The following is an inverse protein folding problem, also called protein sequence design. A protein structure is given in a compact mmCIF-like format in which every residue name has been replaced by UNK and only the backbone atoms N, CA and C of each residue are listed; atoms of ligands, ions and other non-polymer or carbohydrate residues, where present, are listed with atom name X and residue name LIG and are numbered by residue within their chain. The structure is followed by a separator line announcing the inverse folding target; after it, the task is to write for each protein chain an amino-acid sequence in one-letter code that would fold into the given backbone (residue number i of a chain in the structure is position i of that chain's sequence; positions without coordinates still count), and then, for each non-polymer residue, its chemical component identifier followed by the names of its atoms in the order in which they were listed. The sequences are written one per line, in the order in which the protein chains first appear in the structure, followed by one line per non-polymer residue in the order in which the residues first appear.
data_IF_468921709613
#
_entry.id   IF_468921709613
#
_cell.length_a   1.000
_cell.length_b   1.000
_cell.length_c   1.000
_cell.angle_alpha   90.00
_cell.angle_beta   90.00
_cell.angle_gamma   90.00
#
_symmetry.space_group_name_H-M   'P 1'
#
loop_
_entity.id
_entity.type
_entity.pdbx_description
1 polymer ?
#
# COMPACT_ATOMS: atom_id res chain seq x y z
N UNK A 1 15.77 4.72 15.53
CA UNK A 1 14.56 3.88 15.22
C UNK A 1 14.58 4.14 13.59
N UNK A 2 13.94 2.60 13.59
CA UNK A 2 12.97 2.39 12.63
C UNK A 2 14.27 3.07 10.88
N UNK A 3 15.02 2.91 11.30
CA UNK A 3 16.57 2.98 9.97
C UNK A 3 16.14 2.00 8.94
N UNK A 4 16.29 2.22 7.97
CA UNK A 4 16.38 1.61 6.67
C UNK A 4 17.34 1.91 6.12
N UNK A 5 18.48 1.89 6.19
CA UNK A 5 19.57 2.39 5.28
C UNK A 5 20.28 1.35 4.51
N UNK A 6 20.53 1.02 3.88
CA UNK A 6 21.20 -0.21 3.13
C UNK A 6 19.91 -1.04 2.59
N UNK A 7 18.54 -0.48 2.64
CA UNK A 7 17.40 -1.27 1.82
C UNK A 7 16.95 -0.57 0.46
N UNK A 8 16.21 -0.99 0.36
CA UNK A 8 15.37 -0.67 -1.11
C UNK A 8 13.82 -1.23 -1.33
N UNK A 9 13.15 -0.29 -1.31
CA UNK A 9 12.15 -0.03 -0.91
C UNK A 9 11.24 -0.09 -2.17
N UNK A 10 10.26 -1.14 -3.12
CA UNK A 10 9.09 -0.58 -4.07
C UNK A 10 8.12 -0.18 -3.67
N UNK A 11 7.53 1.11 -3.62
CA UNK A 11 6.49 1.76 -3.53
C UNK A 11 5.29 1.80 -4.83
N UNK A 12 3.98 0.52 -4.68
CA UNK A 12 3.28 0.87 -5.52
C UNK A 12 2.89 1.91 -5.54
N UNK A 13 1.88 2.85 -6.58
CA UNK A 13 1.23 4.05 -6.35
C UNK A 13 2.17 5.01 -5.86
N UNK A 14 2.94 5.46 -6.14
CA UNK A 14 4.25 6.40 -5.19
C UNK A 14 3.61 7.88 -6.05
N UNK A 15 2.35 8.16 -6.87
CA UNK A 15 2.15 9.17 -7.15
C UNK A 15 1.06 9.55 -6.38
N UNK A 16 0.22 9.01 -5.73
CA UNK A 16 -0.93 9.20 -4.95
C UNK A 16 -0.75 10.01 -3.31
N UNK A 17 -1.61 10.36 -2.86
CA UNK A 17 -1.63 10.87 -1.32
C UNK A 17 -0.17 10.38 -0.10
N UNK A 18 -1.40 9.05 -0.11
CA UNK A 18 -0.53 7.97 1.00
C UNK A 18 0.54 7.43 0.22
N UNK A 19 0.64 7.28 -1.04
CA UNK A 19 1.83 6.54 -1.65
C UNK A 19 3.15 7.24 -1.78
N UNK A 20 2.55 8.96 -1.93
CA UNK A 20 4.06 10.20 -2.00
C UNK A 20 4.15 9.90 -0.49
N UNK A 21 3.40 9.55 0.68
CA UNK A 21 3.72 9.94 1.88
C UNK A 21 4.77 8.72 2.52
N UNK A 22 4.47 7.62 1.64
CA UNK A 22 5.53 6.14 2.39
C UNK A 22 6.48 6.68 1.85
N UNK A 23 6.92 7.38 0.36
CA UNK A 23 8.05 6.88 0.25
C UNK A 23 8.51 7.96 0.39
N UNK A 24 8.29 9.09 0.82
CA UNK A 24 9.33 10.13 1.37
C UNK A 24 9.50 9.97 2.72
N UNK A 25 8.62 9.34 3.60
CA UNK A 25 9.38 8.86 4.92
C UNK A 25 10.68 7.56 4.48
N UNK A 26 10.33 6.35 3.70
CA UNK A 26 11.15 5.22 3.77
C UNK A 26 12.40 6.09 3.24
N UNK A 27 12.22 6.91 2.27
CA UNK A 27 13.54 7.76 1.63
C UNK A 27 14.24 8.50 2.73
N UNK A 28 13.17 9.35 3.65
CA UNK A 28 14.02 10.11 4.74
C UNK A 28 14.20 8.94 6.23
N UNK A 29 14.08 7.52 6.04
CA UNK A 29 14.52 6.74 6.95
C UNK A 29 15.92 6.31 6.35
N UNK A 30 16.61 6.65 4.84
CA UNK A 30 17.82 6.35 3.93
C UNK A 30 17.55 5.28 3.40
N UNK A 31 16.30 4.57 2.75
CA UNK A 31 15.92 3.80 1.92
C UNK A 31 16.19 3.94 0.50
N UNK A 32 16.55 3.22 -0.76
CA UNK A 32 16.35 3.77 -1.91
C UNK A 32 15.23 3.40 -2.02
N UNK A 33 14.72 4.39 -2.92
CA UNK A 33 13.12 4.26 -3.22
C UNK A 33 12.55 4.32 -4.21
N UNK A 34 12.31 3.38 -4.72
CA UNK A 34 11.78 2.74 -5.99
C UNK A 34 10.05 2.81 -6.25
N UNK A 35 9.87 4.40 -7.34
CA UNK A 35 8.71 4.79 -6.94
C UNK A 35 8.01 4.41 -8.30
N UNK A 36 6.70 3.59 -8.09
CA UNK A 36 6.13 2.77 -9.34
C UNK A 36 4.72 3.46 -9.46
N UNK A 37 4.67 3.94 -10.70
CA UNK A 37 3.46 4.61 -10.73
C UNK A 37 2.43 5.10 -12.91
N UNK A 38 1.74 5.28 -12.72
CA UNK A 38 1.77 5.51 -14.77
C UNK A 38 1.79 6.89 -15.39
N UNK A 39 1.83 7.72 -14.06
CA UNK A 39 2.59 9.14 -14.49
C UNK A 39 3.98 9.31 -14.81
N UNK A 40 4.64 9.23 -15.77
CA UNK A 40 6.08 9.64 -15.99
C UNK A 40 6.07 11.02 -15.36
N UNK A 41 5.59 12.14 -15.42
CA UNK A 41 5.81 13.62 -14.99
C UNK A 41 5.50 13.21 -13.60
N UNK A 42 4.36 12.87 -13.00
CA UNK A 42 4.44 12.65 -11.80
C UNK A 42 5.56 11.85 -10.73
N UNK A 43 6.41 11.05 -11.43
CA UNK A 43 6.95 9.96 -10.70
C UNK A 43 8.23 10.89 -10.73
N UNK A 44 8.33 12.07 -11.81
CA UNK A 44 9.85 12.55 -11.81
C UNK A 44 10.10 13.59 -11.29
N UNK A 45 8.63 14.40 -10.91
CA UNK A 45 8.27 15.38 -9.99
C UNK A 45 8.86 14.71 -8.86
N UNK A 46 8.18 13.85 -8.15
CA UNK A 46 8.68 12.84 -7.26
C UNK A 46 9.86 12.46 -6.57
N UNK A 47 10.66 11.95 -7.89
CA UNK A 47 11.83 12.00 -7.93
C UNK A 47 12.86 13.00 -7.93
N UNK A 48 12.55 14.06 -8.44
CA UNK A 48 13.21 15.18 -8.20
C UNK A 48 13.36 15.90 -6.71
N UNK A 49 12.09 15.84 -6.45
CA UNK A 49 12.10 16.70 -4.69
C UNK A 49 13.11 15.33 -3.82
N UNK A 50 13.22 13.98 -4.00
CA UNK A 50 13.55 12.75 -3.34
C UNK A 50 15.31 13.20 -3.71
N UNK A 51 15.56 13.18 -4.57
CA UNK A 51 17.26 13.05 -5.04
C UNK A 51 17.78 12.25 -5.42
N UNK A 52 19.10 11.74 -4.82
CA UNK A 52 19.83 10.17 -5.52
C UNK A 52 19.30 8.92 -5.34
N UNK A 53 18.54 9.07 -4.20
CA UNK A 53 18.37 7.91 -3.37
C UNK A 53 16.80 7.31 -4.34
N UNK A 54 15.92 8.30 -5.13
CA UNK A 54 15.13 7.97 -5.60
C UNK A 54 14.37 7.51 -7.01
N UNK A 55 14.48 6.73 -7.45
CA UNK A 55 13.75 5.83 -9.08
C UNK A 55 12.39 5.67 -9.02
N UNK A 56 12.26 6.46 -10.42
CA UNK A 56 10.70 6.14 -10.95
C UNK A 56 10.73 5.07 -12.11
N UNK A 57 9.63 4.09 -11.70
CA UNK A 57 9.41 3.15 -12.38
C UNK A 57 7.90 3.27 -13.55
N UNK A 58 7.72 3.60 -14.58
CA UNK A 58 6.32 3.64 -15.16
C UNK A 58 6.05 1.88 -15.14
N UNK A 59 4.58 1.96 -14.63
CA UNK A 59 4.40 0.76 -14.48
C UNK A 59 2.39 0.56 -14.56
N UNK A 60 1.95 -0.38 -15.64
CA UNK A 60 0.51 -0.22 -15.56
C UNK A 60 0.05 -1.97 -14.70
N UNK A 61 -0.04 -1.93 -13.46
CA UNK A 61 -0.29 -2.67 -12.36
C UNK A 61 -1.79 -4.01 -13.42
N UNK A 62 -2.66 -3.33 -13.99
CA UNK A 62 -3.96 -3.75 -14.06
C UNK A 62 -3.51 -4.93 -15.68
N UNK A 63 -2.40 -4.58 -16.50
CA UNK A 63 -1.74 -5.64 -17.37
C UNK A 63 -1.51 -7.04 -16.91
N UNK A 64 -1.75 -8.15 -17.57
CA UNK A 64 -1.33 -9.35 -17.18
C UNK A 64 0.27 -9.26 -16.80
N UNK A 65 0.96 -9.03 -17.60
CA UNK A 65 2.51 -9.32 -17.22
C UNK A 65 2.99 -7.93 -16.12
N UNK A 66 2.34 -6.79 -16.27
CA UNK A 66 2.29 -5.46 -15.17
C UNK A 66 3.24 -5.96 -14.11
N UNK A 67 2.39 -6.43 -13.02
CA UNK A 67 3.41 -7.04 -11.87
C UNK A 67 4.90 -7.27 -12.21
N UNK A 68 5.02 -8.89 -12.82
CA UNK A 68 5.84 -9.14 -13.02
C UNK A 68 7.31 -8.25 -14.19
N UNK A 69 6.77 -7.64 -14.71
CA UNK A 69 7.57 -6.88 -15.26
C UNK A 69 8.11 -5.31 -14.52
N UNK A 70 7.15 -4.76 -13.87
CA UNK A 70 7.95 -4.25 -12.73
C UNK A 70 8.62 -4.69 -11.83
N UNK A 71 8.64 -5.90 -11.37
CA UNK A 71 9.35 -6.40 -10.30
C UNK A 71 10.69 -6.43 -11.08
N UNK A 72 11.05 -6.85 -12.46
CA UNK A 72 12.17 -6.99 -13.10
C UNK A 72 13.12 -5.66 -13.43
N UNK A 73 12.17 -4.65 -13.61
CA UNK A 73 12.70 -3.37 -13.60
C UNK A 73 13.20 -2.83 -12.63
N UNK A 74 12.42 -3.31 -10.95
CA UNK A 74 12.86 -2.78 -10.17
C UNK A 74 13.99 -3.77 -9.62
N UNK A 75 14.34 -5.05 -9.42
CA UNK A 75 15.30 -5.47 -9.53
C UNK A 75 16.83 -4.98 -9.90
N UNK A 76 16.45 -5.27 -11.28
CA UNK A 76 17.72 -4.26 -12.26
C UNK A 76 17.90 -3.16 -11.65
N UNK A 77 17.54 -2.38 -11.12
CA UNK A 77 18.05 -1.04 -10.43
C UNK A 77 18.83 -1.36 -8.66
N UNK A 78 18.18 -2.05 -7.79
CA UNK A 78 18.38 -2.90 -7.07
C UNK A 78 17.69 -3.95 -6.36
N UNK A 79 18.46 -5.18 -5.56
CA UNK A 79 17.64 -5.85 -4.56
C UNK A 79 16.32 -5.35 -4.02
N UNK A 80 15.09 -5.85 -4.24
CA UNK A 80 13.74 -5.26 -3.43
C UNK A 80 13.92 -5.92 -1.89
N UNK A 81 13.79 -4.92 -0.91
CA UNK A 81 13.81 -5.33 0.53
C UNK A 81 12.74 -5.61 0.82
N UNK A 82 12.11 -4.14 0.25
CA UNK A 82 10.38 -4.03 1.14
C UNK A 82 9.95 -3.56 0.19
N UNK A 83 8.51 -4.22 0.12
CA UNK A 83 7.34 -3.89 -0.69
C UNK A 83 6.28 -3.95 -0.53
N UNK A 84 6.16 -2.14 -0.78
CA UNK A 84 4.56 -1.68 -0.40
C UNK A 84 3.65 -1.66 -1.77
N UNK A 85 2.48 -2.78 -1.49
CA UNK A 85 1.69 -2.62 -2.12
C UNK A 85 0.47 -1.68 -2.26
N UNK A 86 0.71 -0.64 -2.20
CA UNK A 86 -0.48 0.66 -2.13
C UNK A 86 -1.51 0.97 -3.27
N UNK A 87 -0.50 0.68 -4.46
CA UNK A 87 -1.72 0.75 -6.05
C UNK A 87 -3.43 0.35 -5.55
N UNK A 88 -3.86 1.26 -5.94
CA UNK A 88 -5.38 0.63 -5.86
C UNK A 88 -6.59 1.85 -6.73
N UNK A 89 -7.47 1.21 -6.84
CA UNK A 89 -8.63 2.21 -7.39
C UNK A 89 -9.91 2.03 -6.97
N UNK A 90 -11.10 2.45 -7.02
CA UNK A 90 -11.94 2.11 -6.75
C UNK A 90 -13.24 2.55 -7.69
N UNK A 91 -14.28 1.75 -8.00
CA UNK A 91 -15.11 1.78 -9.06
C UNK A 91 -16.92 1.69 -8.21
N UNK A 92 -17.26 2.88 -7.21
CA UNK A 92 -18.29 2.96 -6.14
C UNK A 92 -19.45 2.57 -7.12
N UNK A 93 -20.32 1.83 -6.79
CA UNK A 93 -21.72 1.61 -7.24
C UNK A 93 -22.50 0.32 -5.89
N UNK A 94 -23.59 0.89 -6.10
CA UNK A 94 -24.69 0.03 -5.39
C UNK A 94 -24.11 -1.26 -6.36
N UNK A 95 -24.49 -2.71 -5.58
CA UNK A 95 -24.50 -3.93 -5.98
C UNK A 95 -25.28 -4.18 -7.13
N UNK A 96 -26.62 -3.79 -6.78
CA UNK A 96 -27.74 -3.96 -8.19
C UNK A 96 -27.10 -3.26 -9.22
N UNK A 97 -26.35 -2.24 -9.35
CA UNK A 97 -26.08 -1.71 -10.46
C UNK A 97 -23.89 -1.49 -11.31
N UNK A 98 -23.87 -2.49 -10.01
CA UNK A 98 -22.32 -2.41 -10.17
C UNK A 98 -21.96 -3.79 -11.71
N UNK A 99 -20.94 -3.36 -12.47
CA UNK A 99 -21.09 -4.00 -13.75
C UNK A 99 -19.96 -4.83 -13.37
N UNK A 100 -19.84 -6.29 -13.80
CA UNK A 100 -19.09 -7.12 -13.79
C UNK A 100 -17.59 -6.63 -14.42
N UNK A 101 -17.02 -6.31 -15.06
CA UNK A 101 -16.05 -5.19 -15.54
C UNK A 101 -15.78 -4.30 -14.40
N UNK A 102 -16.21 -3.51 -13.84
CA UNK A 102 -16.08 -2.72 -12.49
C UNK A 102 -15.73 -3.04 -11.51
N UNK A 103 -16.24 -4.65 -10.98
CA UNK A 103 -16.15 -5.39 -10.24
C UNK A 103 -14.50 -6.14 -10.48
N UNK A 104 -14.16 -6.57 -11.57
CA UNK A 104 -12.57 -7.08 -11.77
C UNK A 104 -11.89 -6.31 -11.76
N UNK A 105 -11.98 -4.98 -12.25
CA UNK A 105 -10.82 -3.52 -12.39
C UNK A 105 -10.61 -3.40 -11.03
N UNK A 106 -11.07 -3.53 -10.21
CA UNK A 106 -10.89 -3.55 -8.53
C UNK A 106 -10.17 -4.62 -8.00
N UNK A 107 -10.90 -5.81 -8.06
CA UNK A 107 -9.62 -7.30 -7.59
C UNK A 107 -8.62 -7.17 -8.69
N UNK A 108 -8.62 -6.90 -9.80
CA UNK A 108 -7.32 -7.07 -10.61
C UNK A 108 -6.25 -5.97 -9.97
N UNK A 109 -6.56 -4.85 -10.07
CA UNK A 109 -5.67 -3.63 -9.48
C UNK A 109 -5.32 -3.86 -7.75
N UNK A 110 -6.39 -4.09 -7.03
CA UNK A 110 -6.15 -3.94 -5.53
C UNK A 110 -5.94 -5.11 -5.02
N UNK A 111 -5.67 -6.61 -5.50
CA UNK A 111 -6.06 -7.40 -4.89
C UNK A 111 -4.34 -8.63 -5.29
N UNK A 112 -5.06 -8.99 -6.72
CA UNK A 112 -4.71 -9.46 -8.03
C UNK A 112 -2.89 -9.19 -8.36
N UNK A 113 -2.96 -7.62 -8.47
CA UNK A 113 -1.84 -7.26 -8.96
C UNK A 113 -0.63 -7.11 -7.53
N UNK A 114 -1.29 -7.18 -6.09
CA UNK A 114 -0.74 -7.21 -4.80
C UNK A 114 -0.15 -8.77 -4.72
N UNK A 115 -0.82 -9.50 -4.90
CA UNK A 115 -1.04 -11.09 -4.93
C UNK A 115 0.90 -11.34 -6.21
N UNK A 116 0.63 -10.83 -7.19
CA UNK A 116 1.33 -11.11 -8.28
C UNK A 116 2.95 -10.47 -7.89
N UNK A 117 2.77 -9.39 -7.37
CA UNK A 117 3.82 -8.57 -7.05
C UNK A 117 4.35 -9.35 -5.66
N UNK A 118 3.48 -9.28 -4.63
CA UNK A 118 4.19 -10.41 -3.45
C UNK A 118 4.75 -11.68 -4.01
N UNK A 119 4.22 -12.30 -4.99
CA UNK A 119 4.90 -13.85 -5.15
C UNK A 119 6.25 -13.50 -6.18
N UNK A 120 6.43 -12.49 -6.57
CA UNK A 120 7.43 -12.17 -7.92
C UNK A 120 8.68 -11.58 -6.76
N UNK A 121 8.59 -10.32 -5.67
CA UNK A 121 9.23 -10.03 -4.76
C UNK A 121 10.05 -11.83 -3.85
N UNK A 122 9.08 -12.02 -3.52
CA UNK A 122 9.43 -13.59 -2.19
C UNK A 122 10.19 -14.26 -2.78
N UNK A 123 10.98 -14.41 -4.26
CA UNK A 123 11.77 -15.07 -5.17
C UNK A 123 13.28 -14.84 -4.41
N UNK A 124 13.22 -13.21 -4.45
CA UNK A 124 14.84 -12.68 -4.16
C UNK A 124 14.74 -12.43 -2.60
N UNK A 125 13.72 -12.50 -2.05
CA UNK A 125 13.81 -12.29 -0.70
C UNK A 125 14.22 -13.58 0.30
N UNK A 126 13.61 -14.39 -0.24
CA UNK A 126 13.93 -15.63 0.12
C UNK A 126 15.40 -16.58 0.26
N UNK A 127 15.82 -16.31 -0.97
CA UNK A 127 17.17 -16.26 -1.18
C UNK A 127 18.10 -15.44 -0.52
N UNK A 128 17.85 -14.16 0.26
CA UNK A 128 18.67 -13.33 0.88
C UNK A 128 17.90 -13.73 2.13
N UNK A 129 17.33 -14.03 2.85
CA UNK A 129 16.44 -14.48 4.07
C UNK A 129 16.55 -13.15 4.89
N UNK A 130 15.62 -12.20 4.25
CA UNK A 130 15.18 -10.70 4.73
C UNK A 130 14.21 -10.21 3.60
N UNK A 131 13.28 -9.63 4.28
CA UNK A 131 12.11 -9.19 3.01
C UNK A 131 10.79 -8.54 4.31
N UNK A 132 10.21 -7.35 3.83
CA UNK A 132 9.12 -6.74 4.15
C UNK A 132 8.01 -6.70 3.33
N UNK A 133 6.80 -7.49 3.35
CA UNK A 133 5.68 -6.94 2.48
C UNK A 133 4.77 -6.20 3.58
N UNK A 134 4.32 -5.02 2.70
CA UNK A 134 3.23 -3.97 3.64
C UNK A 134 2.16 -3.80 2.35
N UNK A 135 0.95 -4.46 2.74
CA UNK A 135 0.05 -3.89 1.93
C UNK A 135 -0.84 -3.08 2.72
N UNK A 136 -0.90 -1.89 1.83
CA UNK A 136 -2.49 -1.10 2.31
C UNK A 136 -3.74 -1.66 1.85
N UNK A 137 -4.31 -1.90 3.17
CA UNK A 137 -5.66 -2.10 2.81
C UNK A 137 -6.48 -0.95 3.79
N UNK A 138 -7.62 -1.14 3.99
CA UNK A 138 -8.88 -0.11 4.18
C UNK A 138 -9.63 -0.51 5.60
N UNK A 139 -9.95 0.24 6.40
CA UNK A 139 -10.97 0.34 6.91
C UNK A 139 -12.44 -0.69 6.43
N UNK A 140 -12.43 -0.21 5.09
CA UNK A 140 -13.57 -0.53 4.29
C UNK A 140 -13.86 -2.02 4.30
N UNK A 141 -12.18 -2.42 4.09
CA UNK A 141 -12.09 -3.88 3.92
C UNK A 141 -12.29 -5.26 5.19
N UNK A 142 -12.66 -4.31 6.64
CA UNK A 142 -13.26 -5.05 8.01
C UNK A 142 -14.61 -4.59 7.91
N UNK A 143 -14.94 -2.86 7.93
CA UNK A 143 -16.33 -2.88 7.99
C UNK A 143 -17.58 -3.19 6.99
N UNK A 144 -16.70 -3.00 6.24
CA UNK A 144 -17.84 -3.20 4.75
C UNK A 144 -18.07 -1.40 4.48
N UNK A 145 -18.78 -0.84 3.20
CA UNK A 145 -19.25 0.33 3.04
C UNK A 145 -20.01 0.11 1.83
N UNK A 146 -21.13 0.79 1.98
CA UNK A 146 -22.35 0.32 0.68
C UNK A 146 -22.07 1.63 -0.61
N UNK A 147 -22.12 0.95 -1.45
CA UNK A 147 -21.61 1.01 -2.86
C UNK A 147 -19.71 0.39 -2.91
N UNK A 148 -19.36 0.20 -2.13
CA UNK A 148 -17.74 -0.51 -2.77
C UNK A 148 -17.61 -2.36 -2.09
N UNK A 149 -18.25 -2.90 -2.72
CA UNK A 149 -18.61 -4.44 -2.59
C UNK A 149 -17.46 -4.84 -2.96
N UNK A 150 -17.36 -4.62 -4.37
CA UNK A 150 -15.69 -5.13 -5.06
C UNK A 150 -14.43 -4.58 -3.78
N UNK A 151 -14.52 -3.25 -3.87
CA UNK A 151 -13.41 -2.50 -2.91
C UNK A 151 -13.30 -3.14 -1.27
N UNK A 152 -14.19 -3.17 -0.50
CA UNK A 152 -14.57 -4.24 0.56
C UNK A 152 -13.89 -5.97 0.27
N UNK A 153 -14.40 -6.28 -0.68
CA UNK A 153 -13.74 -7.58 -1.00
C UNK A 153 -12.26 -7.45 -1.49
N UNK A 154 -11.83 -6.89 -2.13
CA UNK A 154 -9.93 -6.98 -2.64
C UNK A 154 -9.24 -6.84 -0.93
N UNK A 155 -9.81 -5.30 -0.49
CA UNK A 155 -9.11 -5.04 0.74
C UNK A 155 -9.24 -6.30 1.77
N UNK A 156 -10.29 -6.44 2.19
CA UNK A 156 -10.54 -8.11 3.10
C UNK A 156 -9.37 -9.20 2.53
N UNK A 157 -9.89 -9.48 0.94
CA UNK A 157 -8.70 -10.50 0.15
C UNK A 157 -7.58 -10.40 0.59
N UNK A 158 -6.83 -8.84 0.46
CA UNK A 158 -5.83 -8.72 1.07
C UNK A 158 -5.14 -8.98 2.47
N UNK A 159 -6.11 -8.86 3.55
CA UNK A 159 -5.52 -9.07 4.73
C UNK A 159 -5.87 -10.78 4.69
N UNK A 160 -6.34 -11.31 4.14
CA UNK A 160 -6.26 -13.26 4.49
C UNK A 160 -5.44 -13.10 3.57
N UNK A 161 -5.33 -12.94 2.15
CA UNK A 161 -3.44 -13.22 1.97
C UNK A 161 -2.35 -12.76 2.45
N UNK A 162 -2.56 -11.51 3.33
CA UNK A 162 -1.58 -11.27 4.04
C UNK A 162 -1.15 -11.99 5.46
N UNK A 163 -2.29 -12.98 5.88
CA UNK A 163 -2.25 -13.99 6.63
C UNK A 163 -1.50 -15.34 6.48
N UNK A 164 -2.10 -15.84 4.91
CA UNK A 164 -1.46 -17.10 4.87
C UNK A 164 0.28 -16.76 4.27
N UNK A 165 0.80 -15.59 3.65
CA UNK A 165 1.59 -15.38 3.06
C UNK A 165 2.36 -15.44 3.92
N UNK A 166 2.10 -14.82 5.29
CA UNK A 166 2.93 -14.55 6.97
C UNK A 166 3.47 -16.31 7.46
N UNK A 167 2.69 -17.35 7.38
CA UNK A 167 2.68 -18.54 7.88
C UNK A 167 3.54 -19.18 6.66
N UNK A 168 3.49 -19.21 5.22
CA UNK A 168 4.62 -19.54 5.00
C UNK A 168 6.00 -19.27 4.83
N UNK A 169 5.97 -18.23 5.08
CA UNK A 169 7.33 -17.60 4.66
C UNK A 169 8.15 -17.00 5.98
N UNK A 170 7.51 -17.29 7.10
CA UNK A 170 8.18 -16.34 8.72
C UNK A 170 9.47 -16.64 8.59
N UNK A 171 9.78 -18.39 8.89
CA UNK A 171 10.84 -19.00 8.70
C UNK A 171 12.21 -18.63 8.34
N UNK A 172 11.96 -17.47 7.34
CA UNK A 172 12.53 -17.34 5.82
C UNK A 172 12.97 -15.39 6.62
N UNK A 173 13.31 -15.29 7.42
CA UNK A 173 13.28 -13.89 7.90
C UNK A 173 12.05 -12.62 7.07
N UNK A 174 11.65 -13.29 6.61
CA UNK A 174 10.48 -12.43 6.21
C UNK A 174 9.50 -12.13 6.68
N UNK A 175 8.35 -11.12 6.79
CA UNK A 175 7.29 -10.79 7.04
C UNK A 175 6.45 -10.04 6.15
N UNK A 176 4.84 -10.26 6.41
CA UNK A 176 3.82 -9.99 5.59
C UNK A 176 2.94 -9.07 6.51
N UNK A 177 2.51 -8.25 6.36
CA UNK A 177 1.66 -7.09 7.46
C UNK A 177 0.87 -6.24 6.66
N UNK A 178 -0.20 -5.66 6.67
CA UNK A 178 -0.86 -4.83 6.55
C UNK A 178 -1.17 -3.62 7.19
N UNK A 179 -1.51 -2.33 6.61
CA UNK A 179 -1.87 -0.85 7.39
C UNK A 179 -3.11 -0.72 6.51
N UNK A 180 -4.59 -0.21 8.01
CA UNK A 180 -5.68 -0.37 7.42
C UNK A 180 -6.14 1.22 7.62
N UNK A 181 -5.79 2.13 6.52
CA UNK A 181 -6.36 3.22 6.79
C UNK A 181 -7.74 3.71 6.99
N UNK A 182 -8.07 4.37 7.90
CA UNK A 182 -9.44 5.32 8.13
C UNK A 182 -9.61 6.11 6.86
N UNK A 183 -10.39 7.16 7.34
CA UNK A 183 -9.90 8.50 6.29
C UNK A 183 -9.12 9.26 6.52
N UNK A 184 -8.43 9.22 5.34
CA UNK A 184 -6.71 9.88 4.88
C UNK A 184 -7.27 11.59 4.14
N UNK A 185 -7.14 12.81 4.35
CA UNK A 185 -6.56 14.15 3.81
C UNK A 185 -6.24 13.51 2.52
N UNK A 186 -6.71 13.39 1.27
CA UNK A 186 -6.20 13.57 0.30
C UNK A 186 -7.03 14.70 -0.73
N UNK A 187 -6.56 14.19 -2.27
CA UNK A 187 -7.21 15.24 -2.75
C UNK A 187 -8.90 14.57 -3.06
N UNK A 188 -9.22 13.48 -3.04
CA UNK A 188 -10.37 12.71 -3.14
C UNK A 188 -11.17 13.28 -1.68
N UNK A 189 -10.94 13.48 -0.62
CA UNK A 189 -11.59 14.44 0.75
C UNK A 189 -11.60 15.40 0.70
N UNK A 190 -10.43 16.31 -0.14
CA UNK A 190 -10.80 17.49 -0.05
C UNK A 190 -11.61 18.17 -0.95
N UNK A 191 -12.17 17.63 -1.79
CA UNK A 191 -13.37 17.85 -2.60
C UNK A 191 -15.03 17.41 -2.24
N UNK A 192 -14.95 17.06 -0.66
CA UNK A 192 -15.96 17.09 0.07
C UNK A 192 -16.47 18.16 0.29
N UNK A 193 -18.52 18.88 0.30
CA UNK A 193 -18.78 19.71 0.90
C UNK A 193 -18.78 20.07 2.47
N UNK A 194 -19.28 21.14 2.95
CA UNK A 194 -18.96 21.11 4.33
C UNK A 194 -19.62 20.21 5.05
N UNK A 195 -21.03 19.75 4.53
CA UNK A 195 -21.67 18.95 5.67
C UNK A 195 -21.73 17.58 5.41
N UNK A 196 -20.74 17.06 4.39
CA UNK A 196 -19.81 15.61 3.84
C UNK A 196 -18.74 15.52 4.82
N UNK A 197 -17.88 16.49 5.13
CA UNK A 197 -16.36 16.70 5.65
C UNK A 197 -16.90 16.89 7.72
N UNK A 198 -18.41 17.15 7.68
CA UNK A 198 -19.02 17.32 8.91
C UNK A 198 -19.08 16.13 9.96
N UNK A 199 -20.08 15.58 8.65
CA UNK A 199 -20.88 14.32 8.95
C UNK A 199 -19.51 13.20 8.94
N UNK A 200 -18.55 12.87 8.07
CA UNK A 200 -17.20 12.46 8.13
C UNK A 200 -16.57 12.24 9.07
N UNK A 201 -16.24 13.82 9.46
CA UNK A 201 -15.22 13.19 10.91
C UNK A 201 -16.47 13.00 12.41
N UNK A 202 -17.49 13.45 12.14
CA UNK A 202 -18.43 13.06 13.23
C UNK A 202 -18.34 11.41 13.85
N UNK A 203 -17.59 10.48 13.01
CA UNK A 203 -17.73 8.99 12.58
C UNK A 203 -16.26 8.75 12.81
N UNK A 204 -15.33 9.69 13.35
CA UNK A 204 -14.04 9.81 13.44
C UNK A 204 -13.17 9.96 14.80
N UNK A 205 -13.93 9.27 15.85
CA UNK A 205 -13.27 9.29 17.33
C UNK A 205 -12.35 10.13 17.81
N UNK A 206 -11.15 9.73 16.82
CA UNK A 206 -10.05 11.08 17.18
C UNK A 206 -10.05 13.01 16.64
N UNK A 207 -11.49 13.02 15.93
CA UNK A 207 -12.01 13.95 15.33
C UNK A 207 -11.03 14.74 14.42
N UNK A 208 -10.52 13.87 13.55
CA UNK A 208 -9.60 14.35 12.97
C UNK A 208 -9.58 13.67 11.38
N UNK A 209 -9.19 14.09 10.64
CA UNK A 209 -9.16 12.68 8.97
C UNK A 209 -7.54 12.59 9.14
N UNK A 210 -7.10 11.79 9.09
CA UNK A 210 -5.81 11.46 9.25
C UNK A 210 -4.91 12.15 8.22
N UNK A 211 -3.89 11.64 7.70
CA UNK A 211 -2.72 12.05 6.85
C UNK A 211 -1.46 11.60 6.65
N UNK A 212 -1.49 11.40 5.26
CA UNK A 212 -0.69 10.19 4.25
C UNK A 212 0.26 9.89 5.41
N UNK A 213 1.16 10.96 6.07
CA UNK A 213 2.38 10.47 7.27
C UNK A 213 1.86 9.79 8.09
N UNK A 214 0.63 9.81 9.00
CA UNK A 214 -0.18 9.20 9.99
C UNK A 214 -0.01 7.36 9.63
N UNK A 215 -0.05 7.15 8.00
CA UNK A 215 -0.06 5.87 7.05
C UNK A 215 1.65 5.35 6.86
N UNK A 216 2.54 6.25 6.56
CA UNK A 216 3.40 6.47 6.43
C UNK A 216 4.55 5.93 7.77
N UNK A 217 4.23 6.39 8.65
CA UNK A 217 4.89 5.84 10.01
C UNK A 217 4.41 4.66 10.59
N UNK A 218 3.52 3.80 10.05
CA UNK A 218 3.22 2.82 10.05
C UNK A 218 3.52 2.02 9.63
N UNK A 219 3.97 2.38 7.80
CA UNK A 219 4.85 1.48 7.15
C UNK A 219 6.22 1.56 7.53
N UNK A 220 6.67 2.58 7.69
CA UNK A 220 8.18 2.67 8.23
C UNK A 220 7.98 1.68 9.48
N UNK A 221 7.59 1.53 10.48
CA UNK A 221 7.78 0.94 11.33
C UNK A 221 7.49 -1.00 11.16
N UNK A 222 6.85 -1.08 10.21
CA UNK A 222 6.76 -2.47 9.34
C UNK A 222 7.56 -2.78 8.53
N UNK A 223 8.36 -2.18 8.09
CA UNK A 223 9.30 -2.46 7.30
C UNK A 223 10.84 -2.37 7.94
N UNK A 224 10.68 -1.74 9.30
CA UNK A 224 12.07 -2.07 9.83
C UNK A 224 12.49 -3.18 10.51
N UNK A 225 13.68 -3.09 11.21
CA UNK A 225 14.11 -4.30 11.83
C UNK A 225 13.58 -4.86 12.82
N UNK A 226 12.51 -3.45 13.30
CA UNK A 226 11.93 -3.22 14.82
C UNK A 226 10.60 -4.16 14.78
N UNK A 227 10.07 -4.29 13.47
CA UNK A 227 8.99 -5.08 13.08
C UNK A 227 9.53 -6.48 13.18
N UNK A 228 10.79 -6.96 13.28
CA UNK A 228 11.44 -7.96 12.59
C UNK A 228 10.36 -9.46 13.29
N UNK A 229 9.54 -9.50 14.41
CA UNK A 229 8.72 -10.36 15.00
C UNK A 229 7.45 -9.92 14.82
N UNK A 230 7.10 -8.89 14.12
CA UNK A 230 5.38 -8.90 13.86
C UNK A 230 4.98 -9.28 12.16
N UNK A 231 4.04 -9.85 11.98
CA UNK A 231 4.06 -10.54 10.80
C UNK A 231 2.90 -11.20 10.93
N UNK A 232 1.67 -11.56 9.79
CA UNK A 232 0.70 -11.54 9.66
C UNK A 232 -0.90 -10.41 10.30
N UNK A 233 0.03 -9.56 10.76
CA UNK A 233 -0.88 -8.75 11.35
C UNK A 233 -2.22 -7.25 10.47
N UNK A 234 -2.25 -6.95 10.53
CA UNK A 234 -3.46 -5.71 10.23
C UNK A 234 -3.14 -4.40 11.48
N UNK A 235 -2.36 -3.65 11.36
CA UNK A 235 -3.08 -2.71 11.21
C UNK A 235 -3.38 -1.03 11.43
N UNK A 236 -4.17 -0.82 12.14
CA UNK A 236 -5.35 -0.16 12.28
C UNK A 236 -4.79 1.11 12.28
N UNK A 237 -4.81 2.05 11.33
CA UNK A 237 -4.55 3.53 11.55
C UNK A 237 -5.74 4.23 11.07
N UNK A 238 -6.56 4.75 11.51
CA UNK A 238 -7.95 4.97 11.55
C UNK A 238 -8.65 5.99 12.46
N UNK A 239 -7.84 6.34 13.49
CA UNK A 239 -8.68 7.30 14.52
C UNK A 239 -9.28 6.62 15.03
N UNK A 240 -9.91 5.81 15.76
CA UNK A 240 -10.60 4.77 16.14
C UNK A 240 -12.17 4.06 15.82
N UNK A 241 -11.76 4.46 14.19
CA UNK A 241 -13.26 4.23 13.71
C UNK A 241 -13.75 2.69 13.47
N UNK A 242 -12.51 1.99 13.47
CA UNK A 242 -12.83 0.68 14.45
C UNK A 242 -11.58 0.02 14.81
N UNK A 243 -12.14 -0.34 15.91
CA UNK A 243 -10.95 -1.45 17.17
C UNK A 243 -11.39 -2.69 17.09
N UNK A 244 -10.41 -3.22 16.28
CA UNK A 244 -10.66 -4.80 16.31
C UNK A 244 -8.88 -5.58 16.01
#
# INVERSE_FOLDING_TARGET
MFSLEGRTALVTGATGGIGGAIARVLHAQGAVVLLAGRRQEALDALRGELGERAHGLVADLAGEAGPEDLMKAAEAVAPVDILVNNAGITRDTLALRMKDADWQAVLDTNLTAAFKLSRAALRGMMRRRHGRIVGITSIVGVTGNPGQANYAAAKAGMIGMTKALAQEIANRGITVNCVAPGFIDTEMTRGLDEAQRTALLGRIPAGRLGEGRDIAAAVAYLASDEASYVTGQTLHVNGGMAMI
#
